data_IF_880969959026
#
_entry.id   IF_880969959026
#
_cell.length_a   1.000
_cell.length_b   1.000
_cell.length_c   1.000
_cell.angle_alpha   90.00
_cell.angle_beta   90.00
_cell.angle_gamma   90.00
#
_symmetry.space_group_name_H-M   'P 1'
#
loop_
_entity.id
_entity.type
_entity.pdbx_description
1 polymer ?
#
# COMPACT_ATOMS: atom_id res chain seq x y z
N UNK A 1 22.98 -0.27 -7.84
CA UNK A 1 22.17 0.20 -6.17
C UNK A 1 20.62 0.22 -6.67
N UNK A 2 20.04 1.33 -7.79
CA UNK A 2 18.45 1.47 -8.26
C UNK A 2 17.48 -0.43 -8.72
N UNK A 3 18.88 -1.55 -9.41
CA UNK A 3 18.41 -2.41 -9.95
C UNK A 3 18.02 -3.28 -8.55
N UNK A 4 19.00 -3.22 -7.67
CA UNK A 4 18.59 -3.52 -6.31
C UNK A 4 17.45 -3.44 -5.49
N UNK A 5 17.04 -2.43 -5.55
CA UNK A 5 16.19 -2.02 -4.89
C UNK A 5 14.73 -2.68 -5.44
N UNK A 6 14.33 -2.33 -7.06
CA UNK A 6 14.00 -3.10 -7.87
C UNK A 6 13.91 -4.19 -7.69
N UNK A 7 14.59 -5.15 -7.60
CA UNK A 7 14.97 -6.76 -6.95
C UNK A 7 13.93 -7.02 -5.93
N UNK A 8 14.03 -6.29 -4.73
CA UNK A 8 13.64 -6.15 -3.42
C UNK A 8 12.21 -5.98 -3.13
N UNK A 9 11.95 -4.70 -4.12
CA UNK A 9 10.14 -4.45 -4.41
C UNK A 9 9.47 -5.50 -4.91
N UNK A 10 10.01 -6.23 -5.82
CA UNK A 10 9.43 -7.20 -6.48
C UNK A 10 9.43 -8.68 -5.54
N UNK A 11 10.60 -8.88 -5.01
CA UNK A 11 10.43 -9.85 -3.85
C UNK A 11 9.36 -9.67 -2.65
N UNK A 12 9.25 -8.46 -2.28
CA UNK A 12 8.28 -8.54 -0.92
C UNK A 12 7.03 -8.06 -1.83
N UNK A 13 6.56 -7.15 -2.52
CA UNK A 13 5.18 -7.40 -3.05
C UNK A 13 4.88 -8.90 -3.68
N UNK A 14 5.87 -9.87 -4.00
CA UNK A 14 5.69 -11.47 -5.16
C UNK A 14 5.40 -11.90 -3.53
N UNK A 15 5.84 -12.05 -2.61
CA UNK A 15 6.11 -12.27 -1.05
C UNK A 15 4.38 -12.20 -0.67
N UNK A 16 3.96 -10.33 -0.85
CA UNK A 16 2.67 -10.24 -0.16
C UNK A 16 1.35 -10.87 -1.21
N UNK A 17 1.26 -10.85 -2.50
CA UNK A 17 0.86 -11.92 -3.33
C UNK A 17 0.79 -13.09 -3.20
N UNK A 18 1.48 -14.16 -2.88
CA UNK A 18 1.59 -15.19 -2.17
C UNK A 18 0.82 -15.55 -0.77
N UNK A 19 1.13 -14.25 -0.13
CA UNK A 19 0.22 -14.29 1.46
C UNK A 19 -1.25 -14.16 1.31
N UNK A 20 -1.87 -13.33 0.15
CA UNK A 20 -3.06 -13.18 -0.14
C UNK A 20 -3.41 -14.62 -0.57
N UNK A 21 -2.93 -14.67 -1.45
CA UNK A 21 -3.67 -16.62 -1.91
C UNK A 21 -3.75 -17.38 -0.80
N UNK A 22 -3.20 -17.69 -0.10
CA UNK A 22 -2.39 -18.52 0.97
C UNK A 22 -3.11 -18.36 2.11
N UNK A 23 -4.16 -16.93 1.89
CA UNK A 23 -5.06 -16.73 3.15
C UNK A 23 -5.86 -16.74 3.32
N UNK A 24 -6.49 -17.93 4.21
CA UNK A 24 -7.70 -18.47 4.35
C UNK A 24 -8.75 -17.77 4.28
N UNK A 25 -10.19 -17.95 3.87
CA UNK A 25 -11.20 -16.53 3.77
C UNK A 25 -11.68 -16.57 4.83
N UNK A 26 -11.90 -17.47 6.30
CA UNK A 26 -12.08 -16.58 7.41
C UNK A 26 -11.38 -15.74 7.99
N UNK A 27 -9.85 -15.91 7.89
CA UNK A 27 -9.36 -15.22 8.33
C UNK A 27 -9.17 -13.83 7.56
N UNK A 28 -9.19 -13.79 6.05
CA UNK A 28 -9.34 -12.85 5.44
C UNK A 28 -10.46 -11.18 5.75
N UNK A 29 -11.31 -11.85 6.00
CA UNK A 29 -12.48 -11.32 7.13
C UNK A 29 -12.76 -10.96 8.55
N UNK A 30 -11.63 -11.86 9.06
CA UNK A 30 -11.67 -12.00 10.62
C UNK A 30 -11.79 -10.73 11.43
N UNK A 31 -13.19 -10.28 11.94
CA UNK A 31 -13.06 -9.13 12.95
C UNK A 31 -12.91 -8.97 14.36
N UNK A 32 -12.45 -10.53 14.52
CA UNK A 32 -11.67 -10.42 15.92
C UNK A 32 -10.59 -9.28 16.63
N UNK A 33 -10.04 -9.47 15.47
CA UNK A 33 -8.53 -8.43 14.97
C UNK A 33 -9.13 -7.14 14.79
N UNK A 34 -8.76 -5.98 15.73
CA UNK A 34 -9.02 -4.76 15.44
C UNK A 34 -9.03 -4.07 13.76
N UNK A 35 -7.98 -4.93 12.97
CA UNK A 35 -8.03 -5.09 11.42
C UNK A 35 -7.66 -6.28 10.93
N UNK A 36 -8.86 -6.66 10.22
CA UNK A 36 -9.32 -7.74 9.42
C UNK A 36 -7.84 -7.93 8.37
N UNK A 37 -7.64 -8.93 7.76
CA UNK A 37 -6.31 -9.18 6.40
C UNK A 37 -6.39 -8.39 5.96
N UNK A 38 -7.30 -8.17 5.01
CA UNK A 38 -7.93 -7.67 3.95
C UNK A 38 -7.78 -5.67 3.95
N UNK A 39 -7.62 -5.43 5.47
CA UNK A 39 -7.27 -4.27 5.55
C UNK A 39 -5.87 -3.67 5.69
N UNK A 40 -4.74 -4.77 6.42
CA UNK A 40 -3.66 -4.66 6.25
C UNK A 40 -3.31 -4.77 4.99
N UNK A 41 -3.60 -5.74 4.40
CA UNK A 41 -3.08 -5.86 2.43
C UNK A 41 -3.39 -4.52 2.02
N UNK A 42 -4.49 -3.75 2.58
CA UNK A 42 -5.20 -2.53 1.75
C UNK A 42 -3.94 -1.37 2.24
N UNK A 43 -3.80 -1.50 3.46
CA UNK A 43 -2.57 -0.37 3.46
C UNK A 43 -1.54 -0.36 3.54
N UNK A 44 -1.06 -1.49 3.27
CA UNK A 44 0.55 -1.93 2.62
C UNK A 44 0.73 -1.72 1.25
N UNK A 45 -0.80 -1.92 0.35
CA UNK A 45 -0.70 -1.29 -0.49
C UNK A 45 -0.61 -0.42 -1.57
N UNK A 46 -1.75 0.40 -0.48
CA UNK A 46 -1.71 1.95 -0.54
C UNK A 46 -0.34 2.76 0.10
N UNK A 47 0.22 2.68 0.59
CA UNK A 47 1.73 3.49 0.96
C UNK A 47 2.62 2.57 -0.01
N UNK A 48 2.84 1.88 -0.30
CA UNK A 48 3.99 1.22 -1.27
C UNK A 48 3.65 2.14 -2.33
N UNK A 49 2.21 2.32 -3.12
CA UNK A 49 1.74 3.40 -4.26
C UNK A 49 1.86 4.41 -3.82
N UNK A 50 1.81 5.15 -2.90
CA UNK A 50 2.26 6.14 -2.45
C UNK A 50 4.11 6.68 -2.43
N UNK A 51 4.25 5.87 -1.31
CA UNK A 51 6.20 6.18 -1.38
C UNK A 51 6.80 5.62 -3.02
N UNK A 52 5.94 5.19 -3.82
CA UNK A 52 7.07 4.68 -5.67
C UNK A 52 6.28 6.06 -6.48
N UNK A 53 5.11 6.93 -5.68
CA UNK A 53 4.72 8.23 -6.58
C UNK A 53 6.22 9.33 -5.98
N UNK A 54 6.08 10.43 -6.86
CA UNK A 54 7.34 10.92 -7.11
C UNK A 54 7.37 12.09 -5.63
N UNK A 55 6.55 12.57 -5.47
CA UNK A 55 6.25 12.85 -4.00
C UNK A 55 4.29 12.81 -3.44
N UNK A 56 4.04 13.43 -2.80
CA UNK A 56 2.61 13.60 -2.12
C UNK A 56 1.79 14.10 -3.01
N UNK A 57 2.31 15.78 -3.64
CA UNK A 57 0.88 16.07 -4.73
C UNK A 57 0.93 15.30 -6.07
N UNK A 58 2.05 14.40 -6.47
CA UNK A 58 1.96 13.94 -7.78
C UNK A 58 1.25 12.65 -7.66
N UNK A 59 1.03 11.85 -6.01
CA UNK A 59 -0.05 11.08 -5.69
C UNK A 59 -1.22 10.69 -6.42
N UNK A 60 -2.00 10.01 -7.29
CA UNK A 60 -2.83 9.49 -7.55
C UNK A 60 -3.69 8.51 -7.04
N UNK A 61 -4.60 8.38 -6.32
CA UNK A 61 -5.34 7.40 -5.68
C UNK A 61 -5.57 6.15 -6.99
N UNK A 62 -5.47 5.03 -6.46
CA UNK A 62 -6.24 4.06 -7.11
C UNK A 62 -7.80 4.19 -7.33
N UNK A 63 -7.80 3.70 -8.68
CA UNK A 63 -9.68 3.95 -9.23
C UNK A 63 -10.49 3.39 -8.11
N UNK A 64 -9.75 2.60 -7.55
CA UNK A 64 -10.90 1.68 -6.40
C UNK A 64 -11.09 2.26 -5.02
N UNK A 65 -10.40 3.27 -4.54
CA UNK A 65 -10.09 3.73 -3.34
C UNK A 65 -11.41 4.16 -2.98
N UNK A 66 -11.34 3.75 -1.67
CA UNK A 66 -12.42 4.59 -0.20
C UNK A 66 -11.51 5.45 0.42
N UNK A 67 -12.92 6.94 1.07
CA UNK A 67 -11.97 7.92 1.62
C UNK A 67 -12.04 7.00 3.14
N UNK A 68 -10.74 7.13 3.57
CA UNK A 68 -10.20 6.55 4.69
C UNK A 68 -10.07 4.65 5.13
N UNK A 69 -10.19 4.06 3.60
CA UNK A 69 -9.77 3.00 4.06
C UNK A 69 -8.48 2.63 4.12
N UNK A 70 -7.21 3.43 3.62
CA UNK A 70 -6.03 3.11 4.19
C UNK A 70 -5.69 3.58 5.37
N UNK A 71 -6.35 3.80 6.14
CA UNK A 71 -6.28 3.73 7.78
C UNK A 71 -6.21 2.63 8.74
N UNK A 72 -5.51 2.34 9.71
CA UNK A 72 -6.38 1.51 10.33
C UNK A 72 -6.50 1.86 11.91
N UNK A 73 -7.07 0.58 12.19
CA UNK A 73 -7.74 0.98 13.72
C UNK A 73 -8.95 0.90 13.72
N UNK A 74 -9.87 1.90 14.49
CA UNK A 74 -11.03 2.37 14.37
C UNK A 74 -11.70 3.98 14.21
N UNK A 75 -10.08 4.59 13.94
CA UNK A 75 -10.57 6.16 13.84
C UNK A 75 -9.40 6.34 12.70
N UNK A 76 -9.68 7.64 12.00
CA UNK A 76 -8.83 8.19 11.17
C UNK A 76 -7.37 8.82 12.01
N UNK A 77 -6.46 9.43 11.77
CA UNK A 77 -5.67 9.96 12.15
C UNK A 77 -6.02 11.71 12.62
N UNK A 78 -6.66 12.16 12.44
CA UNK A 78 -7.92 13.50 12.92
C UNK A 78 -8.82 13.07 13.91
N UNK A 79 -9.26 12.07 14.26
CA UNK A 79 -10.08 11.08 14.89
C UNK A 79 -11.60 11.05 14.41
N UNK A 80 -11.62 10.38 13.13
CA UNK A 80 -12.87 10.24 12.96
C UNK A 80 -12.86 8.80 12.77
N UNK A 81 -14.37 8.77 13.24
CA UNK A 81 -14.56 6.68 13.11
C UNK A 81 -14.56 6.50 11.59
N UNK A 82 -13.49 5.22 11.09
CA UNK A 82 -14.02 4.73 9.91
C UNK A 82 -14.87 4.03 9.71
N UNK A 83 -15.21 3.92 8.61
CA UNK A 83 -16.35 3.20 8.17
C UNK A 83 -16.74 2.43 7.22
N UNK A 84 -16.61 1.09 7.29
CA UNK A 84 -16.32 0.16 6.38
C UNK A 84 -17.65 -0.26 5.60
N UNK A 85 -17.80 -0.12 4.42
CA UNK A 85 -19.11 -0.47 3.55
C UNK A 85 -19.08 -1.47 2.59
N UNK A 86 -17.45 -2.00 2.31
CA UNK A 86 -17.33 -3.02 1.52
C UNK A 86 -16.27 -3.53 1.75
N UNK A 87 -15.98 -4.87 1.45
CA UNK A 87 -14.54 -5.80 2.28
C UNK A 87 -13.69 -5.61 1.04
N UNK A 88 -12.78 -5.40 0.30
CA UNK A 88 -11.96 -5.80 -0.66
C UNK A 88 -11.84 -7.51 -0.87
N UNK A 89 -11.96 -7.94 -1.72
CA UNK A 89 -11.80 -9.33 -2.15
C UNK A 89 -10.45 -9.62 -2.17
N UNK A 90 -9.56 -10.72 -2.56
CA UNK A 90 -8.46 -10.85 -2.90
C UNK A 90 -7.97 -10.62 -4.28
N UNK A 91 -8.68 -10.80 -5.16
CA UNK A 91 -9.09 -10.94 -6.43
C UNK A 91 -8.71 -9.19 -6.50
N UNK A 92 -9.62 -8.24 -6.28
CA UNK A 92 -9.25 -7.08 -6.78
C UNK A 92 -8.05 -6.40 -5.70
N UNK A 93 -7.30 -6.81 -4.71
CA UNK A 93 -6.12 -6.57 -3.98
C UNK A 93 -5.09 -7.18 -4.71
N UNK A 94 -5.07 -7.98 -5.12
CA UNK A 94 -3.97 -8.55 -6.28
C UNK A 94 -4.09 -8.12 -7.99
N UNK A 95 -5.46 -7.44 -7.80
CA UNK A 95 -5.36 -6.68 -9.21
C UNK A 95 -4.55 -5.54 -9.05
N UNK A 96 -4.53 -4.77 -7.76
CA UNK A 96 -3.79 -3.56 -7.71
C UNK A 96 -2.64 -3.58 -6.77
N UNK A 97 -2.12 -4.75 -6.47
CA UNK A 97 -0.79 -5.13 -6.19
C UNK A 97 -0.59 -5.26 -7.69
N UNK A 98 -0.67 -6.13 -9.15
CA UNK A 98 -0.04 -6.32 -10.23
C UNK A 98 0.18 -4.57 -10.76
N UNK A 99 -1.37 -3.95 -10.42
CA UNK A 99 -0.80 -2.28 -11.29
C UNK A 99 0.46 -1.63 -10.37
N UNK A 100 0.93 -2.10 -9.19
CA UNK A 100 2.26 -1.55 -8.21
C UNK A 100 3.57 -2.05 -9.18
N UNK A 101 3.23 -3.74 -9.07
CA UNK A 101 4.13 -4.35 -9.80
C UNK A 101 4.89 -3.97 -10.96
N UNK A 102 3.67 -3.69 -11.96
CA UNK A 102 4.37 -3.10 -13.19
C UNK A 102 4.75 -1.72 -13.26
N UNK A 103 4.46 -0.63 -12.08
CA UNK A 103 4.99 0.51 -11.79
C UNK A 103 6.48 0.67 -10.96
N UNK A 104 6.99 -0.48 -10.40
CA UNK A 104 8.14 -0.27 -9.46
C UNK A 104 9.53 0.08 -10.33
N UNK A 105 9.64 -0.94 -11.66
CA UNK A 105 10.85 -0.03 -12.11
C UNK A 105 11.26 1.36 -12.86
N UNK A 106 10.08 1.71 -13.35
CA UNK A 106 9.69 3.37 -13.71
C UNK A 106 9.87 3.81 -12.60
N UNK A 107 8.98 3.95 -11.42
CA UNK A 107 8.80 4.47 -10.20
C UNK A 107 10.29 4.43 -9.75
N UNK A 108 11.20 3.48 -9.35
CA UNK A 108 12.98 3.77 -8.82
C UNK A 108 13.65 4.00 -9.78
N UNK A 109 13.51 3.88 -11.26
CA UNK A 109 13.98 4.55 -12.08
C UNK A 109 14.71 6.19 -12.67
N UNK A 110 13.04 6.67 -12.29
CA UNK A 110 13.20 7.84 -12.26
C UNK A 110 13.54 8.80 -10.87
N UNK A 111 13.68 8.07 -9.73
CA UNK A 111 13.83 8.78 -8.70
C UNK A 111 15.88 9.39 -8.49
N UNK A 112 15.28 10.60 -7.79
CA UNK A 112 16.79 11.39 -7.57
C UNK A 112 17.58 10.91 -6.62
N UNK A 113 18.55 10.53 -6.85
CA UNK A 113 19.71 10.21 -5.69
C UNK A 113 19.72 11.13 -4.87
N UNK A 114 20.01 10.92 -3.50
CA UNK A 114 20.47 12.39 -2.55
C UNK A 114 19.15 13.21 -2.75
N UNK A 115 18.24 13.18 -3.64
CA UNK A 115 17.31 14.45 -3.09
C UNK A 115 16.40 14.18 -1.58
N UNK A 116 16.47 15.19 -0.57
CA UNK A 116 15.33 15.10 0.32
C UNK A 116 13.72 14.57 -0.11
N UNK A 117 13.51 13.78 0.57
CA UNK A 117 12.12 13.38 0.65
C UNK A 117 11.26 14.30 0.83
N UNK A 118 10.10 14.77 -0.47
CA UNK A 118 9.18 15.67 0.05
C UNK A 118 8.31 15.29 0.83
N UNK A 119 8.06 14.16 1.26
CA UNK A 119 6.98 12.94 2.20
C UNK A 119 7.20 14.14 3.85
N UNK A 120 6.81 15.22 4.66
CA UNK A 120 7.25 15.70 5.52
C UNK A 120 7.60 15.45 6.80
N UNK A 121 6.47 13.80 6.53
CA UNK A 121 6.54 12.81 7.90
C UNK A 121 7.54 12.00 7.52
N UNK A 122 8.38 11.71 6.87
CA UNK A 122 9.68 10.46 7.12
C UNK A 122 10.88 11.72 7.81
N UNK A 123 11.07 10.77 9.03
CA UNK A 123 12.17 11.44 9.60
C UNK A 123 13.51 11.74 8.75
N UNK A 124 13.92 12.50 9.18
CA UNK A 124 15.97 12.51 8.84
C UNK A 124 16.16 13.16 7.31
N UNK A 125 15.77 14.08 6.61
CA UNK A 125 15.93 14.51 5.24
C UNK A 125 15.81 15.82 5.80
N UNK A 126 16.02 16.64 6.50
CA UNK A 126 16.28 18.29 6.41
C UNK A 126 17.35 18.71 7.08
#
# INVERSE_FOLDING_TARGET
MKSEIVSQYNAALKMLFSTIELCPDKLWIDEEYENSFWRIVYHTLFYTSLYLSKNPQSFTTWSKHKENYNCLGNFTYDNKPIVINEIYSKEILTEYLKAILEKVEISISEMEENKISEFNWIPGMS
#
